data_IF_813095882176
#
_entry.id   IF_813095882176
#
_cell.length_a   1.000
_cell.length_b   1.000
_cell.length_c   1.000
_cell.angle_alpha   90.00
_cell.angle_beta   90.00
_cell.angle_gamma   90.00
#
_symmetry.space_group_name_H-M   'P 1'
#
loop_
_entity.id
_entity.type
_entity.pdbx_description
1 polymer ?
#
# COMPACT_ATOMS: atom_id res chain seq x y z
N UNK A 1 -21.74 2.67 2.25
CA UNK A 1 -20.45 2.38 2.64
C UNK A 1 -19.94 1.03 1.89
N UNK A 2 -20.81 0.17 2.96
CA UNK A 2 -20.41 -1.46 2.81
C UNK A 2 -20.45 -1.71 1.38
N UNK A 3 -21.55 -1.83 0.92
CA UNK A 3 -21.78 -2.18 -1.20
C UNK A 3 -20.43 -1.36 -1.88
N UNK A 4 -20.09 -0.39 -1.75
CA UNK A 4 -18.97 -0.21 -2.58
C UNK A 4 -17.80 -0.45 -2.23
N UNK A 5 -17.57 -0.47 -1.01
CA UNK A 5 -16.11 -1.41 -0.36
C UNK A 5 -16.22 -3.07 -0.91
N UNK A 6 -17.39 -3.30 -0.92
CA UNK A 6 -17.57 -4.90 -1.84
C UNK A 6 -17.03 -4.72 -3.07
N UNK A 7 -18.02 -4.17 -4.03
CA UNK A 7 -17.64 -3.78 -5.07
C UNK A 7 -15.95 -3.05 -5.59
N UNK A 8 -15.45 -2.37 -4.74
CA UNK A 8 -14.19 -2.42 -4.90
C UNK A 8 -13.55 -3.59 -4.71
N UNK A 9 -13.56 -4.42 -4.06
CA UNK A 9 -12.90 -5.63 -3.41
C UNK A 9 -13.37 -6.62 -4.52
N UNK A 10 -14.29 -6.79 -5.36
CA UNK A 10 -14.26 -7.55 -6.44
C UNK A 10 -13.90 -7.04 -7.59
N UNK A 11 -13.79 -5.89 -7.95
CA UNK A 11 -13.11 -5.34 -9.30
C UNK A 11 -11.52 -5.51 -8.97
N UNK A 12 -10.84 -5.37 -7.39
CA UNK A 12 -9.54 -5.71 -7.10
C UNK A 12 -9.30 -7.15 -7.22
N UNK A 13 -9.81 -8.33 -6.82
CA UNK A 13 -9.73 -9.46 -7.51
C UNK A 13 -9.84 -9.73 -8.97
N UNK A 14 -10.82 -9.05 -9.62
CA UNK A 14 -10.55 -8.78 -11.37
C UNK A 14 -9.62 -8.74 -11.68
N UNK A 15 -8.35 -8.16 -11.46
CA UNK A 15 -7.39 -7.19 -12.08
C UNK A 15 -6.13 -8.21 -12.67
N UNK A 16 -5.64 -7.89 -13.21
CA UNK A 16 -4.66 -8.63 -13.77
C UNK A 16 -3.08 -9.09 -13.52
N UNK A 17 -2.44 -9.48 -12.90
CA UNK A 17 -1.25 -10.17 -11.96
C UNK A 17 -0.27 -8.92 -12.53
N UNK A 18 -0.30 -8.47 -13.72
CA UNK A 18 0.67 -7.34 -14.13
C UNK A 18 0.70 -6.36 -13.67
N UNK A 19 -0.79 -5.89 -13.35
CA UNK A 19 -1.12 -4.30 -12.75
C UNK A 19 -0.93 -4.60 -11.24
N UNK A 20 -1.39 -5.90 -10.42
CA UNK A 20 -0.85 -5.96 -9.13
C UNK A 20 0.71 -5.48 -9.34
N UNK A 21 1.40 -6.78 -9.71
CA UNK A 21 2.61 -6.39 -9.56
C UNK A 21 3.14 -5.09 -9.88
N UNK A 22 3.13 -3.87 -10.72
CA UNK A 22 3.25 -2.80 -10.94
C UNK A 22 2.67 -2.16 -9.91
N UNK A 23 1.66 -2.10 -9.14
CA UNK A 23 1.15 -1.31 -8.73
C UNK A 23 2.03 -1.69 -7.23
N UNK A 24 2.22 -2.93 -6.61
CA UNK A 24 3.30 -3.38 -5.74
C UNK A 24 4.58 -2.50 -5.77
N UNK A 25 5.22 -2.95 -6.99
CA UNK A 25 6.83 -2.24 -7.38
C UNK A 25 6.36 -0.62 -7.05
N UNK A 26 5.61 0.00 -7.32
CA UNK A 26 5.13 1.02 -6.98
C UNK A 26 5.55 2.03 -6.18
N UNK A 27 4.55 0.92 -5.05
CA UNK A 27 4.13 1.41 -3.65
C UNK A 27 5.37 0.87 -3.18
N UNK A 28 6.52 0.10 -3.23
CA UNK A 28 8.09 0.21 -2.58
C UNK A 28 8.46 0.99 -3.15
N UNK A 29 8.75 1.13 -4.20
CA UNK A 29 9.30 2.46 -4.73
C UNK A 29 9.39 3.82 -3.97
N UNK A 30 7.85 4.28 -3.63
CA UNK A 30 7.13 5.13 -2.80
C UNK A 30 7.70 5.02 -1.79
N UNK A 31 7.42 3.85 -1.34
CA UNK A 31 7.88 3.49 0.29
C UNK A 31 9.42 4.33 0.75
N UNK A 32 10.56 3.54 -0.50
CA UNK A 32 12.02 4.06 -0.71
C UNK A 32 11.96 5.60 -0.59
N UNK A 33 11.42 6.30 -1.26
CA UNK A 33 11.02 7.73 -1.05
C UNK A 33 11.04 8.30 0.39
N UNK A 34 10.33 7.37 0.62
CA UNK A 34 10.52 8.06 2.31
C UNK A 34 11.60 7.83 3.00
N UNK A 35 12.23 6.75 2.76
CA UNK A 35 13.82 6.14 3.57
C UNK A 35 15.05 7.30 2.84
N UNK A 36 14.09 7.50 1.77
CA UNK A 36 15.94 8.54 0.80
C UNK A 36 15.26 9.93 1.62
N UNK A 37 14.33 10.12 1.89
CA UNK A 37 14.16 11.77 2.88
C UNK A 37 14.22 11.87 3.92
N UNK A 38 13.87 10.60 4.50
CA UNK A 38 14.66 10.53 5.99
C UNK A 38 16.33 10.49 5.97
N UNK A 39 16.60 10.29 4.99
CA UNK A 39 18.27 10.19 4.87
C UNK A 39 19.04 11.06 4.31
N UNK A 40 18.23 12.06 3.22
CA UNK A 40 18.48 13.47 3.29
C UNK A 40 18.78 14.37 4.37
N UNK A 41 17.49 14.42 4.88
CA UNK A 41 17.08 15.25 6.22
C UNK A 41 17.86 15.06 7.64
N UNK A 42 18.30 13.22 7.76
CA UNK A 42 19.36 13.52 8.52
C UNK A 42 20.68 13.91 8.55
N UNK A 43 21.29 13.93 7.04
CA UNK A 43 22.61 14.12 6.63
C UNK A 43 22.67 16.16 6.59
N UNK A 44 21.37 16.98 6.48
CA UNK A 44 22.03 17.86 6.61
C UNK A 44 20.71 18.63 7.52
N UNK A 45 20.75 17.70 8.44
CA UNK A 45 20.13 17.99 10.13
C UNK A 45 21.49 18.29 10.75
N UNK A 46 21.37 19.36 11.95
CA UNK A 46 22.41 19.09 12.53
C UNK A 46 22.15 18.28 13.93
N UNK A 47 23.33 17.38 14.49
CA UNK A 47 23.18 15.88 14.92
C UNK A 47 22.44 16.72 16.76
N UNK A 48 20.99 16.72 16.94
CA UNK A 48 20.19 17.42 18.18
C UNK A 48 19.10 16.72 18.51
N UNK A 49 18.78 16.80 19.75
CA UNK A 49 17.98 15.85 20.10
C UNK A 49 16.79 16.33 19.53
N UNK A 50 15.80 17.41 19.00
CA UNK A 50 15.25 17.84 18.02
C UNK A 50 15.04 17.08 16.18
N UNK A 51 16.34 16.76 16.21
CA UNK A 51 16.33 16.04 14.57
C UNK A 51 15.32 15.04 14.21
N UNK A 52 15.07 13.91 15.43
CA UNK A 52 14.14 12.85 14.75
C UNK A 52 12.69 13.62 14.40
N UNK A 53 12.09 14.87 15.36
CA UNK A 53 10.83 15.43 14.72
C UNK A 53 10.85 15.54 13.43
N UNK A 54 11.97 16.12 12.66
CA UNK A 54 11.98 16.67 11.59
C UNK A 54 11.82 15.75 10.72
N UNK A 55 12.98 14.53 10.72
CA UNK A 55 13.44 13.69 9.71
C UNK A 55 12.39 12.48 9.62
N UNK A 56 11.63 12.12 11.01
CA UNK A 56 10.50 11.24 11.06
C UNK A 56 8.94 11.90 9.99
N UNK A 57 9.21 13.12 9.22
CA UNK A 57 8.52 13.94 8.56
C UNK A 57 8.94 13.37 7.09
N UNK A 58 9.74 12.71 6.56
CA UNK A 58 10.23 11.79 5.41
C UNK A 58 9.44 11.14 5.63
N UNK A 59 8.92 9.94 6.30
CA UNK A 59 8.29 8.71 6.12
C UNK A 59 6.31 9.76 5.75
N UNK A 60 6.07 10.24 6.40
CA UNK A 60 5.18 11.06 5.54
C UNK A 60 5.21 11.25 4.08
N UNK A 61 6.07 11.88 3.35
CA UNK A 61 6.39 12.27 2.38
C UNK A 61 6.35 10.47 1.69
N UNK A 62 6.84 9.50 1.65
CA UNK A 62 6.68 8.14 1.18
C UNK A 62 5.05 8.24 1.15
N UNK A 63 4.13 8.38 2.12
CA UNK A 63 2.92 7.62 2.48
C UNK A 63 2.09 8.57 1.72
N UNK A 64 2.15 10.40 1.26
CA UNK A 64 1.84 11.03 0.86
C UNK A 64 2.10 10.42 -0.92
N UNK A 65 3.25 10.12 -1.29
CA UNK A 65 3.19 9.53 -2.92
C UNK A 65 2.65 8.39 -3.09
N UNK A 66 2.24 7.32 -1.92
CA UNK A 66 1.53 6.23 -2.14
C UNK A 66 0.20 6.80 -2.67
N UNK A 67 -0.28 7.55 -1.75
CA UNK A 67 -1.70 7.81 -1.81
C UNK A 67 -1.92 9.07 -3.36
N UNK A 68 -1.42 10.13 -3.56
CA UNK A 68 -1.91 10.39 -4.63
C UNK A 68 -1.61 9.79 -5.61
N UNK A 69 -0.31 8.75 -5.78
CA UNK A 69 0.05 7.58 -6.81
C UNK A 69 -1.49 6.65 -7.40
N UNK A 70 -2.31 6.26 -6.18
CA UNK A 70 -3.04 5.56 -6.06
C UNK A 70 -2.95 4.19 -5.94
N UNK A 71 -1.71 4.10 -5.49
CA UNK A 71 -0.86 2.97 -5.62
C UNK A 71 -1.84 2.02 -4.29
N UNK A 72 -2.01 0.37 -4.91
CA UNK A 72 -2.00 0.24 -3.79
C UNK A 72 -1.71 -0.13 -2.38
N UNK A 73 -2.04 0.27 -1.09
CA UNK A 73 -1.52 -0.06 -0.08
C UNK A 73 -2.46 -1.56 0.23
N UNK A 74 -1.09 -2.63 0.45
CA UNK A 74 -1.56 -3.97 1.29
C UNK A 74 -2.26 -3.83 2.09
N UNK A 75 -2.17 -2.71 2.93
CA UNK A 75 -3.39 -2.70 4.04
C UNK A 75 -4.57 -2.60 3.82
N UNK A 76 -5.51 -1.83 3.03
CA UNK A 76 -6.08 -1.77 1.75
C UNK A 76 -6.73 -2.34 1.67
N UNK A 77 -5.66 -3.33 0.78
CA UNK A 77 -6.23 -5.10 -0.03
C UNK A 77 -6.70 -5.83 0.83
N UNK A 78 -6.49 -6.10 2.29
CA UNK A 78 -6.42 -7.07 3.08
C UNK A 78 -7.70 -6.96 3.70
N UNK A 79 -8.54 -5.73 3.78
CA UNK A 79 -9.99 -5.51 4.50
C UNK A 79 -10.92 -5.72 3.02
N UNK A 80 -10.74 -4.98 1.84
CA UNK A 80 -11.43 -5.37 1.01
C UNK A 80 -11.47 -6.35 0.29
N UNK A 81 -10.82 -7.32 -0.17
CA UNK A 81 -10.75 -8.26 -0.32
C UNK A 81 -11.49 -9.65 0.48
N UNK A 82 -11.44 -9.34 1.82
CA UNK A 82 -11.54 -10.58 2.48
C UNK A 82 -13.24 -10.21 2.58
N UNK A 83 -14.12 -9.33 2.78
CA UNK A 83 -15.35 -9.22 2.13
C UNK A 83 -15.94 -10.40 1.29
N UNK A 84 -15.25 -10.10 0.15
CA UNK A 84 -15.94 -11.34 -0.61
C UNK A 84 -15.69 -12.74 -0.69
N UNK A 85 -14.39 -13.00 0.42
CA UNK A 85 -14.22 -13.96 0.68
C UNK A 85 -15.31 -14.82 1.89
N UNK A 86 -15.42 -13.93 2.82
CA UNK A 86 -16.71 -14.44 4.01
C UNK A 86 -17.78 -14.06 3.33
N UNK A 87 -18.45 -13.70 2.28
CA UNK A 87 -19.74 -13.61 1.63
C UNK A 87 -20.35 -15.33 0.93
N UNK A 88 -19.01 -15.17 -0.05
CA UNK A 88 -19.03 -15.99 -1.25
C UNK A 88 -18.99 -17.76 -0.60
N UNK A 89 -17.63 -17.76 -0.31
CA UNK A 89 -16.91 -18.93 0.62
C UNK A 89 -16.53 -19.98 -0.20
N UNK A 90 -16.32 -19.50 -1.96
CA UNK A 90 -15.86 -19.87 -2.60
C UNK A 90 -14.34 -20.56 -2.51
N UNK A 91 -13.81 -21.52 -2.71
CA UNK A 91 -12.21 -21.80 -2.72
C UNK A 91 -11.76 -20.86 -3.55
N UNK A 92 -11.76 -20.85 -5.16
CA UNK A 92 -11.57 -20.02 -6.23
C UNK A 92 -11.20 -18.66 -5.53
N UNK A 93 -11.98 -17.91 -4.74
CA UNK A 93 -12.30 -16.38 -4.63
C UNK A 93 -10.74 -16.50 -3.15
N UNK A 94 -10.43 -17.67 -2.64
CA UNK A 94 -9.81 -17.74 -1.47
C UNK A 94 -8.25 -17.83 -1.92
N UNK A 95 -8.08 -18.62 -3.35
CA UNK A 95 -6.49 -18.70 -4.21
C UNK A 95 -7.16 -17.11 -4.92
N UNK A 96 -7.60 -16.21 -5.32
CA UNK A 96 -7.00 -15.35 -5.55
C UNK A 96 -6.84 -14.28 -4.48
N UNK A 97 -7.30 -14.32 -3.47
CA UNK A 97 -7.23 -13.47 -2.39
C UNK A 97 -5.34 -13.24 -1.94
N UNK A 98 -5.20 -14.94 -2.13
CA UNK A 98 -3.98 -15.68 -1.89
C UNK A 98 -3.01 -15.35 -2.97
N UNK A 99 -3.28 -15.35 -4.06
CA UNK A 99 -2.20 -14.19 -5.54
C UNK A 99 -2.14 -13.28 -5.53
N UNK A 100 -3.58 -12.25 -5.21
CA UNK A 100 -3.10 -10.83 -4.74
C UNK A 100 -2.71 -10.53 -3.69
N UNK A 101 -2.24 -11.48 -2.31
CA UNK A 101 -1.00 -11.37 -1.52
C UNK A 101 -0.04 -11.42 -1.66
N UNK A 102 0.82 -12.56 -2.63
CA UNK A 102 1.66 -12.72 -2.99
C UNK A 102 2.47 -12.21 -3.86
N UNK A 103 1.95 -11.13 -4.87
CA UNK A 103 2.06 -10.21 -5.96
C UNK A 103 2.34 -9.05 -5.16
#
# INVERSE_FOLDING_TARGET
IYEAVYAEGEHELERNSLELAFSGLAAGLSMGFSMVTEGILQNHLPNTTWQPLITKLGYSVGFLVVILGRQQLFTKNTLTVILPLLRKKKIDIAFNVARLWVI
#
